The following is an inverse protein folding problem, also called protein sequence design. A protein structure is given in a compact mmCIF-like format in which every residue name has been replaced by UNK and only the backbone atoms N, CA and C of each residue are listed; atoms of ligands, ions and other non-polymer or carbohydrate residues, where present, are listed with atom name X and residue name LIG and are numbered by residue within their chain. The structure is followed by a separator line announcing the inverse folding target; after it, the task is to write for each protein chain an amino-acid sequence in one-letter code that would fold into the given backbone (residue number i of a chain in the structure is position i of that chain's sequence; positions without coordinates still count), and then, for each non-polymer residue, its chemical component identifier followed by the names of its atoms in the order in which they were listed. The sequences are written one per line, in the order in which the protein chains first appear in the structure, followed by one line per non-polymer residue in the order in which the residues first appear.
data_IF_173987321144
#
_entry.id   IF_173987321144
#
_cell.length_a   1.000
_cell.length_b   1.000
_cell.length_c   1.000
_cell.angle_alpha   90.00
_cell.angle_beta   90.00
_cell.angle_gamma   90.00
#
_symmetry.space_group_name_H-M   'P 1'
#
loop_
_entity.id
_entity.type
_entity.pdbx_description
1 polymer ?
#
# COMPACT_ATOMS: atom_id res chain seq x y z
N UNK A 1 -25.68 18.47 -14.49
CA UNK A 1 -24.12 17.73 -15.24
C UNK A 1 -23.54 16.94 -14.26
N UNK A 2 -23.04 16.99 -13.11
CA UNK A 2 -22.43 15.71 -12.49
C UNK A 2 -23.11 14.32 -12.07
N UNK A 3 -24.76 14.62 -12.21
CA UNK A 3 -26.08 13.39 -12.37
C UNK A 3 -25.56 12.33 -13.26
N UNK A 4 -25.64 13.07 -14.60
CA UNK A 4 -25.23 12.43 -15.93
C UNK A 4 -24.07 11.21 -15.81
N UNK A 5 -22.42 11.82 -15.31
CA UNK A 5 -21.40 10.99 -15.51
C UNK A 5 -21.52 10.06 -14.19
N UNK A 6 -22.04 10.41 -12.99
CA UNK A 6 -21.67 9.15 -11.71
C UNK A 6 -23.16 7.81 -12.68
N UNK A 7 -24.03 8.10 -13.58
CA UNK A 7 -24.65 6.56 -14.12
C UNK A 7 -24.23 6.75 -14.72
N UNK A 8 -23.19 7.10 -16.02
CA UNK A 8 -22.71 6.38 -17.02
C UNK A 8 -21.65 5.38 -15.94
N UNK A 9 -21.00 6.10 -15.08
CA UNK A 9 -19.84 5.35 -14.58
C UNK A 9 -20.50 3.72 -14.17
N UNK A 10 -21.51 4.17 -13.34
CA UNK A 10 -22.51 3.00 -12.65
C UNK A 10 -22.67 1.75 -13.75
N UNK A 11 -23.42 2.47 -15.03
CA UNK A 11 -23.50 1.24 -15.86
C UNK A 11 -22.65 0.61 -16.47
N UNK A 12 -21.57 1.12 -16.67
CA UNK A 12 -20.23 0.73 -17.47
C UNK A 12 -19.66 -0.04 -16.34
N UNK A 13 -19.94 0.06 -15.28
CA UNK A 13 -19.05 -0.91 -14.16
C UNK A 13 -20.20 -1.79 -14.02
N UNK A 14 -21.28 -1.66 -14.22
CA UNK A 14 -22.15 -3.06 -14.26
C UNK A 14 -21.85 -3.92 -15.21
N UNK A 15 -22.01 -3.46 -16.18
CA UNK A 15 -21.44 -4.13 -17.63
C UNK A 15 -20.27 -5.12 -17.69
N UNK A 16 -19.21 -4.35 -17.41
CA UNK A 16 -18.22 -4.79 -16.96
C UNK A 16 -18.08 -6.49 -16.54
N UNK A 17 -18.92 -6.14 -15.30
CA UNK A 17 -18.74 -6.98 -14.16
C UNK A 17 -19.53 -7.94 -14.33
N UNK A 18 -21.06 -7.78 -15.34
CA UNK A 18 -21.67 -9.12 -15.99
C UNK A 18 -20.47 -9.87 -17.08
N UNK A 19 -20.05 -8.70 -17.74
CA UNK A 19 -19.37 -9.66 -18.37
C UNK A 19 -18.13 -10.83 -17.69
N UNK A 20 -17.17 -9.78 -16.41
CA UNK A 20 -16.11 -10.35 -16.28
C UNK A 20 -16.33 -11.43 -15.56
N UNK A 21 -17.63 -11.79 -14.55
CA UNK A 21 -18.48 -12.56 -13.95
C UNK A 21 -19.66 -13.24 -14.55
N UNK A 22 -18.63 -14.84 -15.07
CA UNK A 22 -19.83 -15.52 -15.31
C UNK A 22 -20.94 -16.17 -14.37
N UNK A 23 -22.22 -15.32 -14.54
CA UNK A 23 -23.11 -15.37 -13.58
C UNK A 23 -23.76 -16.45 -13.77
N UNK A 24 -23.08 -17.75 -13.96
CA UNK A 24 -24.12 -19.64 -14.16
C UNK A 24 -22.91 -20.28 -12.98
N UNK A 25 -23.05 -19.75 -11.63
CA UNK A 25 -22.75 -20.32 -10.30
C UNK A 25 -23.98 -20.96 -9.94
N UNK A 26 -24.46 -22.31 -10.58
CA UNK A 26 -25.39 -23.12 -10.30
C UNK A 26 -25.13 -23.25 -8.77
N UNK A 27 -25.61 -22.84 -7.61
CA UNK A 27 -25.40 -23.99 -6.41
C UNK A 27 -25.52 -25.57 -6.35
N UNK A 28 -24.74 -26.04 -6.24
CA UNK A 28 -25.03 -27.47 -6.03
C UNK A 28 -25.55 -27.14 -4.96
N UNK A 29 -26.81 -28.13 -5.12
CA UNK A 29 -27.43 -28.30 -3.23
C UNK A 29 -26.63 -29.43 -3.14
N UNK A 30 -26.63 -29.01 -1.58
CA UNK A 30 -25.41 -30.00 -0.92
C UNK A 30 -26.59 -31.13 -0.58
N UNK A 31 -25.79 -32.28 -1.49
CA UNK A 31 -26.66 -33.44 -1.01
C UNK A 31 -26.22 -33.62 0.11
N UNK A 32 -27.50 -34.11 1.01
CA UNK A 32 -27.98 -34.87 2.25
C UNK A 32 -27.20 -36.23 2.43
N UNK A 33 -26.28 -36.42 2.94
CA UNK A 33 -25.49 -37.77 2.92
C UNK A 33 -26.93 -38.55 3.25
N UNK A 34 -27.13 -39.59 2.33
CA UNK A 34 -28.01 -40.77 2.22
C UNK A 34 -27.70 -41.50 4.16
N UNK A 35 -28.38 -41.48 5.11
CA UNK A 35 -28.50 -42.27 5.98
C UNK A 35 -28.10 -43.91 5.62
N UNK A 36 -27.48 -44.55 5.70
CA UNK A 36 -27.78 -45.96 5.95
C UNK A 36 -26.69 -47.04 5.73
N UNK A 37 -25.67 -47.57 6.70
CA UNK A 37 -25.10 -48.22 7.00
C UNK A 37 -24.88 -48.83 8.39
N UNK A 38 -25.60 -49.89 8.80
CA UNK A 38 -25.08 -50.45 9.99
C UNK A 38 -23.85 -51.58 9.75
N UNK A 39 -22.87 -51.55 10.66
CA UNK A 39 -21.68 -52.38 10.53
C UNK A 39 -20.64 -51.44 10.00
N UNK A 40 -20.07 -50.76 10.99
CA UNK A 40 -17.93 -51.27 11.04
C UNK A 40 -17.53 -49.82 11.90
N UNK A 41 -17.24 -50.52 12.85
CA UNK A 41 -16.39 -49.98 14.31
C UNK A 41 -15.84 -48.88 14.50
N UNK A 42 -16.09 -48.23 15.68
CA UNK A 42 -16.35 -46.34 15.47
C UNK A 42 -14.73 -46.03 15.69
N UNK A 43 -14.35 -45.37 14.40
CA UNK A 43 -13.11 -44.69 14.20
C UNK A 43 -13.14 -43.62 15.07
N UNK A 44 -11.73 -43.14 16.03
CA UNK A 44 -11.26 -42.37 16.69
C UNK A 44 -11.61 -41.19 15.69
N UNK A 45 -12.29 -39.90 16.34
CA UNK A 45 -12.74 -39.04 15.79
C UNK A 45 -11.16 -38.05 15.23
N UNK A 46 -11.56 -38.00 13.79
CA UNK A 46 -10.43 -36.87 13.16
C UNK A 46 -9.95 -35.04 14.14
N UNK A 47 -8.81 -35.05 14.74
CA UNK A 47 -8.61 -33.77 15.06
C UNK A 47 -9.63 -32.96 14.44
N UNK A 48 -10.48 -31.34 15.00
CA UNK A 48 -11.19 -30.63 13.79
C UNK A 48 -10.45 -29.79 13.21
N UNK A 49 -10.86 -30.14 11.78
CA UNK A 49 -10.18 -28.99 10.75
C UNK A 49 -10.45 -27.45 10.55
N UNK A 50 -9.86 -26.73 11.08
CA UNK A 50 -9.40 -25.41 11.71
C UNK A 50 -9.05 -24.80 10.46
N UNK A 51 -9.66 -24.16 9.63
CA UNK A 51 -9.89 -23.53 8.21
C UNK A 51 -8.34 -22.84 8.91
N UNK A 52 -7.52 -22.36 7.88
CA UNK A 52 -6.89 -21.55 7.72
C UNK A 52 -7.21 -19.89 7.27
N UNK A 53 -8.40 -19.63 7.12
CA UNK A 53 -9.28 -18.33 7.07
C UNK A 53 -9.62 -18.09 7.99
N UNK A 54 -10.25 -19.83 8.99
CA UNK A 54 -10.69 -18.80 10.51
C UNK A 54 -10.15 -17.91 11.40
N UNK A 55 -8.76 -17.96 11.22
CA UNK A 55 -7.75 -16.93 11.91
C UNK A 55 -8.07 -15.75 11.61
N UNK A 56 -9.18 -14.89 12.83
CA UNK A 56 -8.86 -13.47 13.03
C UNK A 56 -7.82 -12.98 12.66
N UNK A 57 -7.83 -12.18 11.46
CA UNK A 57 -6.94 -11.12 10.89
C UNK A 57 -5.95 -10.43 12.04
N UNK A 58 -4.81 -11.04 12.29
CA UNK A 58 -3.93 -10.11 13.33
C UNK A 58 -2.89 -8.99 12.91
N UNK A 59 -3.90 -7.86 12.37
CA UNK A 59 -3.27 -6.74 11.85
C UNK A 59 -2.94 -5.82 13.18
N UNK A 60 -2.32 -4.56 12.71
CA UNK A 60 -1.82 -3.81 13.15
C UNK A 60 -2.89 -2.86 13.62
N UNK A 61 -3.10 -2.11 14.83
CA UNK A 61 -4.18 -1.51 15.15
C UNK A 61 -4.41 -0.41 14.28
N UNK A 62 -5.96 -0.29 14.47
CA UNK A 62 -6.01 1.61 13.63
C UNK A 62 -4.70 2.51 14.28
N UNK A 63 -4.82 2.70 15.32
CA UNK A 63 -3.64 3.42 16.46
C UNK A 63 -2.43 3.43 15.73
N UNK A 64 -2.15 2.14 15.73
CA UNK A 64 -0.41 1.82 15.11
C UNK A 64 -0.71 2.23 13.72
N UNK A 65 -1.06 1.65 12.99
CA UNK A 65 -1.78 2.26 11.29
C UNK A 65 -1.69 3.89 11.52
N UNK A 66 -2.18 4.77 12.01
CA UNK A 66 -1.87 5.89 12.12
C UNK A 66 -1.06 6.65 12.20
N UNK A 67 -0.36 6.16 13.72
CA UNK A 67 1.08 6.02 14.55
C UNK A 67 2.27 6.46 13.08
N UNK A 68 2.40 5.15 12.65
CA UNK A 68 3.30 4.82 11.08
C UNK A 68 3.28 6.04 10.36
N UNK A 69 1.88 6.13 9.84
CA UNK A 69 2.07 7.33 8.49
C UNK A 69 2.17 8.45 9.20
N UNK A 70 1.99 8.82 10.38
CA UNK A 70 2.31 10.29 11.00
C UNK A 70 3.75 10.40 11.11
N UNK A 71 4.57 9.47 11.11
CA UNK A 71 5.98 9.14 11.34
C UNK A 71 6.65 9.53 9.88
N UNK A 72 6.16 8.56 8.92
CA UNK A 72 6.45 8.67 7.54
C UNK A 72 5.65 10.30 7.26
N UNK A 73 5.05 11.03 7.39
CA UNK A 73 4.83 12.53 6.86
C UNK A 73 5.65 13.85 7.28
N UNK A 74 5.83 13.37 9.19
CA UNK A 74 6.68 13.95 9.27
C UNK A 74 8.31 14.16 8.55
N UNK A 75 8.47 12.80 8.83
CA UNK A 75 9.98 12.07 8.01
C UNK A 75 10.14 13.27 6.71
N UNK A 76 8.79 13.19 5.67
CA UNK A 76 8.68 13.52 4.37
C UNK A 76 8.68 14.64 4.24
N UNK A 77 8.30 15.75 5.57
CA UNK A 77 8.06 16.88 5.63
C UNK A 77 9.61 17.81 5.86
N UNK A 78 10.27 16.89 7.27
CA UNK A 78 11.66 17.10 6.91
C UNK A 78 12.38 17.09 6.29
N UNK A 79 12.58 16.10 5.33
CA UNK A 79 13.06 15.83 4.28
C UNK A 79 13.10 17.05 2.91
N UNK A 80 11.34 17.26 2.76
CA UNK A 80 11.33 18.91 2.07
C UNK A 80 11.76 20.34 2.22
N UNK A 81 11.47 20.33 3.86
CA UNK A 81 12.05 21.86 4.45
C UNK A 81 13.73 21.90 4.37
N UNK A 82 14.58 20.79 4.18
CA UNK A 82 16.33 20.34 4.20
C UNK A 82 16.31 20.85 2.14
N UNK A 83 15.57 19.97 1.55
CA UNK A 83 15.95 20.72 0.18
C UNK A 83 15.08 21.86 -0.13
N UNK A 84 14.37 22.96 0.56
CA UNK A 84 13.83 23.88 0.22
C UNK A 84 15.03 24.90 0.92
N UNK A 85 15.71 24.65 2.02
CA UNK A 85 16.89 25.30 2.93
C UNK A 85 18.32 25.36 1.76
N UNK A 86 18.09 24.26 1.31
CA UNK A 86 19.67 23.83 0.05
C UNK A 86 19.20 24.84 -0.98
N UNK A 87 17.82 24.44 -1.62
CA UNK A 87 17.94 25.37 -2.97
C UNK A 87 17.75 27.00 -2.27
N UNK A 88 17.30 27.47 -1.27
CA UNK A 88 17.41 28.86 -1.24
C UNK A 88 18.81 29.27 -1.26
N UNK A 89 19.92 28.35 -0.62
CA UNK A 89 21.38 28.56 -0.47
C UNK A 89 21.69 28.71 -1.94
N UNK A 90 21.41 27.74 -2.63
CA UNK A 90 21.74 27.77 -4.23
C UNK A 90 21.23 28.93 -4.81
N UNK A 91 20.42 29.43 -4.50
CA UNK A 91 19.59 30.63 -5.33
C UNK A 91 20.08 31.93 -4.55
N UNK A 92 20.84 31.89 -3.47
CA UNK A 92 21.65 33.10 -2.57
C UNK A 92 23.40 33.01 -3.67
N UNK A 93 24.23 31.80 -3.44
CA UNK A 93 25.22 31.84 -4.22
C UNK A 93 25.11 32.01 -5.67
N UNK A 94 24.30 32.10 -6.43
CA UNK A 94 23.86 32.32 -7.78
C UNK A 94 24.08 33.75 -7.99
N UNK A 95 22.77 34.52 -7.51
CA UNK A 95 22.78 35.70 -7.07
C UNK A 95 24.34 36.44 -7.36
N UNK A 96 25.56 36.19 -6.32
CA UNK A 96 26.94 36.20 -6.10
C UNK A 96 27.63 35.86 -7.23
N UNK A 97 26.97 35.09 -8.23
CA UNK A 97 27.55 34.99 -9.34
C UNK A 97 28.88 33.43 -8.64
N UNK A 98 28.62 32.91 -7.51
CA UNK A 98 29.22 32.12 -7.00
C UNK A 98 28.76 30.26 -7.47
N UNK A 99 29.75 29.71 -7.78
CA UNK A 99 29.08 27.90 -7.69
C UNK A 99 29.19 28.02 -6.47
N UNK A 100 27.69 26.90 -6.50
CA UNK A 100 26.86 26.54 -5.09
C UNK A 100 28.04 25.18 -4.62
N UNK A 101 28.64 25.07 -3.36
CA UNK A 101 29.42 23.93 -3.07
C UNK A 101 28.85 22.44 -2.75
N UNK A 102 27.55 22.43 -3.67
CA UNK A 102 27.15 21.12 -3.60
C UNK A 102 27.98 19.24 -3.56
N UNK A 103 27.96 18.61 -2.11
CA UNK A 103 28.82 17.76 -1.86
C UNK A 103 27.57 16.72 -2.05
N UNK A 104 27.80 15.21 -2.06
CA UNK A 104 27.68 14.07 -2.20
C UNK A 104 28.30 13.04 -1.75
N UNK A 105 27.56 12.04 -1.08
CA UNK A 105 28.39 10.94 -0.94
C UNK A 105 28.96 10.17 -2.25
N UNK A 106 30.35 10.29 -2.71
CA UNK A 106 30.80 9.82 -3.93
C UNK A 106 31.24 10.74 -5.03
N UNK A 107 30.81 11.87 -4.68
CA UNK A 107 31.12 13.20 -5.01
C UNK A 107 32.22 13.47 -5.92
N UNK A 108 32.72 13.88 -6.92
CA UNK A 108 34.16 13.88 -7.58
C UNK A 108 34.92 15.13 -7.13
N UNK A 109 34.59 16.05 -6.18
CA UNK A 109 35.10 17.18 -5.69
C UNK A 109 34.35 17.37 -3.87
N UNK A 110 35.69 17.27 -3.02
CA UNK A 110 35.00 17.55 -2.04
C UNK A 110 34.60 19.34 -1.63
N UNK A 111 34.16 19.86 -0.34
CA UNK A 111 33.98 20.70 -0.12
C UNK A 111 35.47 21.94 -0.19
N UNK A 112 36.54 21.27 0.51
CA UNK A 112 37.69 22.12 -0.29
C UNK A 112 38.33 21.98 -1.53
N UNK A 113 37.85 22.03 -2.53
CA UNK A 113 37.67 22.40 -3.81
C UNK A 113 36.93 23.56 -4.16
N UNK A 114 35.88 23.93 -3.24
CA UNK A 114 34.96 24.92 -3.15
C UNK A 114 35.28 26.44 -2.56
N UNK A 115 36.03 25.85 -1.80
CA UNK A 115 37.09 27.24 -0.88
C UNK A 115 37.68 28.26 -1.70
N UNK A 116 37.23 29.54 -2.15
CA UNK A 116 37.79 30.66 -2.48
C UNK A 116 39.11 31.07 -1.55
N UNK A 117 40.22 30.64 -1.94
CA UNK A 117 41.35 31.36 -1.10
C UNK A 117 41.02 32.66 -0.99
N UNK A 118 40.88 33.34 0.11
CA UNK A 118 40.76 34.57 0.85
C UNK A 118 41.97 35.90 0.62
#
# INVERSE_FOLDING_TARGET
MRHSTARAISACLRALLSLLLPATGKRRKPQRPAAACPHLTSPTPPAPYVSPWSRPWTGPTKEEAAAFFRRQAEADAAREAHLQHERRKAAAYATLGVDYPYTYEGAPFGEDAFRATA
#
